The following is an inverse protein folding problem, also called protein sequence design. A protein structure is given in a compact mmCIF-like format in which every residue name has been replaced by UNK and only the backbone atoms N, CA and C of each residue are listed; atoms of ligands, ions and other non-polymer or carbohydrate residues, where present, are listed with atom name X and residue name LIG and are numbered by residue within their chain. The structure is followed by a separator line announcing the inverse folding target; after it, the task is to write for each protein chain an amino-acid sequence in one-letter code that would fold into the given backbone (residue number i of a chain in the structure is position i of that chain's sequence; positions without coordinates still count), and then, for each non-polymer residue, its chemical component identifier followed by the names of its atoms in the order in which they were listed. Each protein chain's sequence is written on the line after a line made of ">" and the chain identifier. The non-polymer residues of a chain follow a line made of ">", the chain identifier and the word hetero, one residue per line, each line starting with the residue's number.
data_IF_929743109101
#
_entry.id   IF_929743109101
#
_cell.length_a   1.000
_cell.length_b   1.000
_cell.length_c   1.000
_cell.angle_alpha   90.00
_cell.angle_beta   90.00
_cell.angle_gamma   90.00
#
_symmetry.space_group_name_H-M   'P 1'
#
loop_
_entity.id
_entity.type
_entity.pdbx_description
1 polymer ?
#
# COMPACT_ATOMS: atom_id res chain seq x y z
N UNK A 1 -51.32 38.41 37.69
CA UNK A 1 -50.40 38.77 36.46
C UNK A 1 -51.38 37.96 34.97
N UNK A 2 -51.04 39.00 34.17
CA UNK A 2 -52.49 38.89 33.02
C UNK A 2 -51.89 38.10 32.11
N UNK A 3 -52.47 36.98 31.65
CA UNK A 3 -52.31 35.95 30.59
C UNK A 3 -51.78 36.36 29.37
N UNK A 4 -52.04 37.66 29.26
CA UNK A 4 -51.58 38.46 27.84
C UNK A 4 -50.32 38.76 27.75
N UNK A 5 -49.61 39.26 28.87
CA UNK A 5 -48.09 39.33 29.19
C UNK A 5 -47.32 37.50 29.29
N UNK A 6 -47.75 36.86 29.86
CA UNK A 6 -47.23 35.53 29.70
C UNK A 6 -47.40 34.59 28.64
N UNK A 7 -48.34 35.06 27.53
CA UNK A 7 -48.35 34.56 26.19
C UNK A 7 -47.35 35.53 25.31
N UNK A 8 -46.98 36.72 25.75
CA UNK A 8 -45.88 37.75 24.73
C UNK A 8 -44.49 36.86 25.53
N UNK A 9 -44.38 37.30 26.45
CA UNK A 9 -42.62 36.36 27.07
C UNK A 9 -42.37 34.81 26.37
N UNK A 10 -43.53 34.08 26.51
CA UNK A 10 -43.38 32.77 25.76
C UNK A 10 -42.80 32.84 24.58
N UNK A 11 -43.58 33.69 23.99
CA UNK A 11 -43.11 33.80 22.19
C UNK A 11 -41.86 34.29 22.46
N UNK A 12 -41.68 35.34 22.39
CA UNK A 12 -40.46 35.86 22.64
C UNK A 12 -38.64 35.22 23.25
N UNK A 13 -39.35 33.74 24.14
CA UNK A 13 -38.54 33.29 24.23
C UNK A 13 -37.93 31.70 23.32
N UNK A 14 -39.45 31.60 22.72
CA UNK A 14 -39.60 30.38 21.28
C UNK A 14 -38.53 31.11 20.30
N UNK A 15 -38.72 32.41 20.36
CA UNK A 15 -38.33 33.51 18.91
C UNK A 15 -36.38 33.13 19.30
N UNK A 16 -36.32 33.49 20.25
CA UNK A 16 -34.80 33.61 20.75
C UNK A 16 -34.31 32.23 20.97
N UNK A 17 -34.98 31.29 21.46
CA UNK A 17 -34.51 29.88 21.39
C UNK A 17 -34.37 29.46 19.72
N UNK A 18 -35.17 29.47 18.91
CA UNK A 18 -35.17 29.57 16.96
C UNK A 18 -34.01 30.33 16.52
N UNK A 19 -33.92 30.92 17.34
CA UNK A 19 -32.67 32.18 16.41
C UNK A 19 -31.42 31.22 17.20
N UNK A 20 -31.45 30.97 18.41
CA UNK A 20 -30.14 30.35 18.76
C UNK A 20 -29.29 28.94 17.94
N UNK A 21 -30.50 28.36 18.22
CA UNK A 21 -30.85 26.81 17.40
C UNK A 21 -30.47 27.41 15.82
N UNK A 22 -30.54 27.82 14.90
CA UNK A 22 -30.54 28.75 13.66
C UNK A 22 -28.71 28.68 13.43
N UNK A 23 -28.03 30.02 14.53
CA UNK A 23 -26.88 30.22 14.76
C UNK A 23 -26.22 29.24 15.15
N UNK A 24 -26.59 28.44 15.54
CA UNK A 24 -25.50 27.22 16.33
C UNK A 24 -25.71 26.08 14.59
N UNK A 25 -26.48 25.97 14.32
CA UNK A 25 -26.73 25.50 13.07
C UNK A 25 -25.73 25.90 11.65
N UNK A 26 -25.78 27.52 11.68
CA UNK A 26 -24.85 27.75 10.58
C UNK A 26 -23.52 27.72 11.46
N UNK A 27 -22.90 27.94 12.54
CA UNK A 27 -22.08 27.62 12.59
C UNK A 27 -21.03 26.25 12.63
N UNK A 28 -21.95 25.14 12.65
CA UNK A 28 -21.44 23.47 12.59
C UNK A 28 -21.53 24.02 11.36
N UNK A 29 -22.13 24.27 10.12
CA UNK A 29 -22.38 24.00 8.75
C UNK A 29 -20.85 24.89 8.60
N UNK A 30 -20.37 25.80 8.97
CA UNK A 30 -19.24 26.57 8.44
C UNK A 30 -17.90 25.66 9.21
N UNK A 31 -17.69 25.40 10.41
CA UNK A 31 -17.21 24.25 10.51
C UNK A 31 -16.61 22.84 10.05
N UNK A 32 -17.70 22.77 9.33
CA UNK A 32 -17.96 21.46 8.76
C UNK A 32 -16.81 21.84 7.08
N UNK A 33 -17.45 22.59 6.66
CA UNK A 33 -16.65 23.15 5.49
C UNK A 33 -15.81 23.32 5.30
N UNK A 34 -15.25 24.33 6.48
CA UNK A 34 -13.22 24.55 6.84
C UNK A 34 -12.94 23.05 7.08
N UNK A 35 -13.54 22.13 7.83
CA UNK A 35 -12.50 20.72 7.68
C UNK A 35 -12.48 20.45 6.81
N UNK A 36 -13.40 20.33 5.67
CA UNK A 36 -13.98 19.78 4.70
C UNK A 36 -12.28 20.63 3.71
N UNK A 37 -11.84 21.77 3.71
CA UNK A 37 -11.32 22.76 2.62
C UNK A 37 -9.67 22.37 3.32
N UNK A 38 -10.00 22.58 4.57
CA UNK A 38 -8.77 21.49 4.97
C UNK A 38 -7.99 20.74 4.47
N UNK A 39 -9.00 19.48 4.92
CA UNK A 39 -8.95 18.22 4.05
C UNK A 39 -8.72 18.05 2.96
N UNK A 40 -8.88 18.41 1.96
CA UNK A 40 -8.90 18.87 0.07
C UNK A 40 -7.37 19.50 -0.02
N UNK A 41 -7.11 20.36 0.79
CA UNK A 41 -5.51 21.17 0.75
C UNK A 41 -5.20 20.13 1.00
N UNK A 42 -4.80 19.54 2.31
CA UNK A 42 -3.78 18.65 2.52
C UNK A 42 -3.73 17.78 2.13
N UNK A 43 -4.93 16.90 1.80
CA UNK A 43 -4.31 16.34 0.45
C UNK A 43 -3.94 15.96 -1.27
N UNK A 44 -4.14 17.49 -1.41
CA UNK A 44 -3.48 18.00 -2.51
C UNK A 44 -2.13 17.93 -2.38
N UNK A 45 -1.74 18.88 -1.31
CA UNK A 45 -0.47 19.00 -0.52
C UNK A 45 0.46 17.74 -0.38
N UNK A 46 0.04 16.85 0.02
CA UNK A 46 0.39 15.39 0.38
C UNK A 46 0.75 14.89 -0.92
N UNK A 47 -0.26 14.82 -2.05
CA UNK A 47 -0.48 14.52 -3.33
C UNK A 47 1.30 14.99 -3.92
N UNK A 48 1.30 16.21 -4.06
CA UNK A 48 2.38 17.13 -4.63
C UNK A 48 3.46 16.88 -3.73
N UNK A 49 3.93 17.08 -3.04
CA UNK A 49 5.34 17.54 -2.38
C UNK A 49 5.18 16.22 -1.92
N UNK A 50 4.52 14.75 -1.66
CA UNK A 50 5.15 13.73 -0.83
C UNK A 50 5.74 12.70 -1.77
N UNK A 51 5.57 12.90 -3.32
CA UNK A 51 6.71 11.98 -4.21
C UNK A 51 8.48 12.81 -4.14
N UNK A 52 8.39 13.77 -4.08
CA UNK A 52 9.39 14.91 -4.03
C UNK A 52 9.89 15.00 -2.64
N UNK A 53 9.37 14.87 -1.50
CA UNK A 53 9.98 14.40 -0.12
C UNK A 53 10.87 12.88 -0.12
N UNK A 54 9.66 11.68 -0.69
CA UNK A 54 9.86 10.66 -1.05
C UNK A 54 11.39 10.35 -1.69
N UNK A 55 11.54 11.14 -2.70
CA UNK A 55 12.66 11.17 -3.71
C UNK A 55 13.93 11.59 -3.08
N UNK A 56 14.07 12.60 -2.74
CA UNK A 56 14.70 13.35 -2.12
C UNK A 56 15.71 12.89 -0.61
N UNK A 57 14.44 12.08 0.34
CA UNK A 57 14.97 11.17 0.77
C UNK A 57 15.37 9.88 0.77
N UNK A 58 15.38 9.21 -0.05
CA UNK A 58 15.61 7.91 -1.43
C UNK A 58 17.12 8.30 -1.77
N UNK A 59 17.44 9.46 -2.16
CA UNK A 59 18.52 10.04 -2.08
C UNK A 59 19.65 9.92 -1.24
N UNK A 60 19.09 10.22 0.22
CA UNK A 60 20.35 10.12 1.63
C UNK A 60 20.20 8.31 1.76
N UNK A 61 19.54 7.60 1.12
CA UNK A 61 19.91 6.05 1.75
C UNK A 61 21.21 5.46 1.25
N UNK A 62 21.61 4.63 2.19
CA UNK A 62 23.03 3.82 1.75
C UNK A 62 22.37 2.54 1.64
N UNK A 63 22.49 2.18 -0.20
CA UNK A 63 21.88 1.10 -0.32
C UNK A 63 22.90 -0.08 -1.20
N UNK A 64 22.44 -0.97 -0.58
CA UNK A 64 23.13 -2.42 -0.59
C UNK A 64 22.20 -3.47 -1.40
N UNK A 65 22.89 -3.89 -2.90
CA UNK A 65 21.93 -5.08 -3.12
C UNK A 65 22.76 -6.14 -3.60
N UNK A 66 22.20 -7.18 -3.35
CA UNK A 66 22.51 -8.70 -3.13
C UNK A 66 21.52 -9.63 -4.16
N UNK A 67 21.74 -10.86 -4.35
CA UNK A 67 21.37 -11.58 -5.27
C UNK A 67 21.64 -11.64 -6.68
N UNK A 68 23.15 -11.52 -7.48
CA UNK A 68 23.03 -10.68 -8.64
C UNK A 68 22.23 -11.89 -9.82
N UNK A 69 22.30 -12.69 -9.50
CA UNK A 69 20.86 -13.32 -10.85
C UNK A 69 19.44 -12.81 -10.99
N UNK A 70 18.76 -12.64 -9.88
CA UNK A 70 17.85 -12.17 -9.52
C UNK A 70 17.70 -10.54 -10.06
N UNK A 71 18.67 -9.55 -9.24
CA UNK A 71 19.38 -8.58 -9.98
C UNK A 71 19.19 -8.07 -11.22
N UNK A 72 20.14 -9.10 -11.79
CA UNK A 72 20.24 -9.02 -13.32
C UNK A 72 19.34 -8.96 -14.25
N UNK A 73 17.89 -10.05 -13.88
CA UNK A 73 16.93 -10.61 -14.66
C UNK A 73 15.78 -9.16 -14.24
N UNK A 74 16.19 -8.43 -12.68
CA UNK A 74 15.38 -7.28 -11.97
C UNK A 74 15.67 -5.94 -13.30
N UNK A 75 17.18 -5.69 -13.67
CA UNK A 75 17.40 -4.82 -14.39
C UNK A 75 17.39 -4.72 -15.68
N UNK A 76 16.81 -6.11 -16.25
CA UNK A 76 16.91 -6.32 -18.18
C UNK A 76 15.55 -5.87 -18.56
N UNK A 77 15.22 -5.69 -20.01
CA UNK A 77 14.61 -5.71 -20.23
C UNK A 77 13.30 -7.08 -20.74
N UNK A 78 13.65 -8.35 -20.30
CA UNK A 78 13.04 -9.05 -19.82
C UNK A 78 11.50 -9.09 -19.28
N UNK A 79 10.25 -9.40 -19.73
CA UNK A 79 8.97 -9.93 -18.80
C UNK A 79 9.48 -10.30 -17.60
N UNK A 80 9.14 -10.39 -15.99
CA UNK A 80 9.35 -10.73 -15.15
C UNK A 80 7.95 -10.50 -14.46
N UNK A 81 7.78 -11.39 -13.15
CA UNK A 81 6.46 -11.03 -12.14
C UNK A 81 7.93 -11.22 -10.72
N UNK A 82 7.59 -9.70 -9.49
CA UNK A 82 8.40 -9.77 -8.83
C UNK A 82 7.50 -9.62 -7.71
N UNK A 83 7.04 -10.15 -6.30
CA UNK A 83 6.66 -10.12 -5.39
C UNK A 83 7.36 -10.20 -3.94
N UNK A 84 6.84 -8.79 -3.67
CA UNK A 84 7.54 -7.97 -1.97
C UNK A 84 6.46 -8.53 -1.20
N UNK A 85 6.52 -7.79 -0.27
CA UNK A 85 5.50 -7.62 0.96
C UNK A 85 4.94 -5.97 0.66
N UNK A 86 3.62 -6.05 1.11
CA UNK A 86 3.01 -4.51 1.24
C UNK A 86 3.85 -3.55 2.19
N UNK A 87 3.91 -4.02 2.79
CA UNK A 87 4.68 -2.82 3.68
C UNK A 87 6.31 -2.41 3.75
N UNK A 88 6.68 -3.12 2.32
CA UNK A 88 8.19 -2.66 1.74
C UNK A 88 8.32 -1.47 0.84
N UNK A 89 6.60 -1.25 0.36
CA UNK A 89 6.34 -0.79 -0.84
C UNK A 89 7.00 0.85 -0.72
N UNK A 90 6.99 1.41 -0.09
CA UNK A 90 7.63 2.69 0.33
C UNK A 90 8.90 2.79 0.01
N UNK A 91 9.64 1.78 0.68
CA UNK A 91 10.93 2.13 0.33
C UNK A 91 11.45 1.18 -1.06
N UNK A 92 10.27 0.34 -1.81
CA UNK A 92 11.10 0.41 -3.09
C UNK A 92 10.40 1.29 -4.07
N UNK A 93 9.56 2.43 -3.62
CA UNK A 93 8.61 2.61 -4.84
C UNK A 93 9.66 3.83 -5.52
N UNK A 94 10.42 4.81 -4.69
CA UNK A 94 11.64 5.56 -5.47
C UNK A 94 12.66 5.07 -6.35
N UNK A 95 12.88 4.00 -6.16
CA UNK A 95 14.42 3.15 -6.35
C UNK A 95 13.72 2.75 -8.28
N UNK A 96 12.54 2.88 -8.56
CA UNK A 96 12.55 1.88 -9.68
C UNK A 96 13.11 3.12 -10.87
N UNK A 97 13.50 4.36 -10.98
CA UNK A 97 14.13 5.18 -11.88
C UNK A 97 15.07 4.43 -12.36
N UNK A 98 16.09 2.87 -12.04
CA UNK A 98 16.68 2.42 -12.57
C UNK A 98 15.96 1.32 -13.69
N UNK A 99 14.96 0.80 -13.55
CA UNK A 99 14.26 -0.22 -14.60
C UNK A 99 13.87 0.86 -15.65
N UNK A 100 14.73 0.12 -17.05
CA UNK A 100 14.46 0.93 -18.40
C UNK A 100 12.88 0.50 -18.29
N UNK A 101 12.05 -0.69 -18.27
CA UNK A 101 10.43 -0.55 -19.14
C UNK A 101 9.75 -0.57 -17.30
N UNK A 102 8.52 -0.02 -18.02
CA UNK A 102 7.19 0.23 -16.68
C UNK A 102 6.62 -1.18 -16.45
N UNK A 103 7.15 -0.80 -15.12
CA UNK A 103 6.40 -1.75 -13.71
C UNK A 103 5.31 -1.85 -13.76
N UNK A 104 4.19 -2.37 -13.90
CA UNK A 104 2.63 -2.67 -13.58
C UNK A 104 2.61 -3.07 -12.13
N UNK A 105 1.92 -2.41 -11.56
CA UNK A 105 1.34 -2.64 -9.93
C UNK A 105 -0.08 -2.69 -10.10
N UNK A 106 -0.57 -3.68 -9.01
CA UNK A 106 -2.09 -3.96 -8.87
C UNK A 106 -2.58 -2.98 -7.65
N UNK A 107 -3.48 -2.47 -7.58
CA UNK A 107 -4.02 -1.53 -7.14
C UNK A 107 -5.70 -1.66 -6.75
N UNK A 108 -6.04 -1.37 -5.42
CA UNK A 108 -7.04 -2.01 -5.42
C UNK A 108 -8.51 -0.57 -5.92
N UNK A 109 -9.69 -0.90 -6.12
CA UNK A 109 -10.88 0.04 -6.74
C UNK A 109 -10.68 0.91 -5.61
N UNK A 110 -10.41 0.93 -4.77
CA UNK A 110 -11.00 2.09 -3.59
C UNK A 110 -10.61 3.45 -3.63
N UNK A 111 -11.46 4.32 -2.87
CA UNK A 111 -10.16 5.55 -2.98
C UNK A 111 -9.20 6.16 -2.68
N UNK A 112 -8.55 4.90 -1.34
CA UNK A 112 -7.42 5.08 -1.12
C UNK A 112 -6.41 4.58 -2.23
N UNK A 113 -7.12 3.72 -3.37
CA UNK A 113 -6.42 3.12 -4.47
C UNK A 113 -6.32 4.35 -5.56
N UNK A 114 -7.17 5.36 -5.39
CA UNK A 114 -7.14 5.97 -6.05
C UNK A 114 -5.76 7.30 -5.74
N UNK A 115 -5.30 7.44 -4.70
CA UNK A 115 -4.41 8.32 -4.05
C UNK A 115 -3.24 7.82 -5.01
N UNK A 116 -3.47 6.46 -3.82
CA UNK A 116 -1.83 5.32 -3.92
C UNK A 116 -1.48 5.46 -5.90
N UNK A 117 -2.56 5.65 -7.05
CA UNK A 117 -2.38 5.52 -8.27
C UNK A 117 -1.86 6.60 -8.77
N UNK A 118 -2.13 7.79 -8.74
CA UNK A 118 -1.75 9.33 -8.60
C UNK A 118 -0.75 9.18 -7.92
N UNK A 119 -0.24 8.87 -6.95
CA UNK A 119 1.53 8.75 -6.33
C UNK A 119 2.18 7.42 -7.14
N UNK A 120 1.50 6.56 -7.46
CA UNK A 120 2.34 5.34 -8.52
C UNK A 120 2.81 6.04 -9.94
N UNK A 121 2.23 6.79 -10.42
CA UNK A 121 2.20 7.36 -11.55
C UNK A 121 3.48 8.45 -11.45
N UNK A 122 3.23 8.99 -10.19
CA UNK A 122 4.54 10.71 -10.16
C UNK A 122 6.11 9.43 -10.14
N UNK A 123 6.25 7.93 -9.44
CA UNK A 123 7.28 7.08 -9.60
C UNK A 123 7.27 6.46 -11.17
N UNK A 124 6.73 6.45 -12.09
CA UNK A 124 6.43 6.06 -13.31
C UNK A 124 6.05 4.43 -13.31
N UNK A 125 5.02 4.21 -12.45
CA UNK A 125 4.66 2.83 -12.26
C UNK A 125 3.42 3.16 -13.15
N UNK A 126 3.14 2.02 -13.88
CA UNK A 126 1.80 1.87 -14.57
C UNK A 126 0.52 1.03 -13.67
N UNK A 127 -0.78 1.39 -13.41
CA UNK A 127 -1.26 0.54 -12.54
C UNK A 127 -2.51 -0.21 -13.31
N UNK A 128 -2.44 -1.45 -12.71
CA UNK A 128 -3.53 -2.03 -12.82
C UNK A 128 -4.66 -1.87 -11.99
N UNK A 129 -5.84 -1.53 -12.43
CA UNK A 129 -7.04 -1.79 -11.50
C UNK A 129 -7.66 -3.18 -11.09
N UNK A 130 -7.47 -3.16 -9.74
CA UNK A 130 -8.49 -4.38 -9.51
C UNK A 130 -8.02 -5.07 -8.31
N UNK A 131 -8.58 -6.16 -7.69
CA UNK A 131 -8.85 -6.63 -6.53
C UNK A 131 -8.75 -8.63 -6.93
N UNK A 132 -7.77 -9.53 -5.86
CA UNK A 132 -7.81 -10.45 -5.81
C UNK A 132 -8.99 -11.40 -5.69
N UNK A 133 -10.32 -10.38 -4.96
CA UNK A 133 -11.33 -10.78 -4.01
C UNK A 133 -12.52 -10.95 -5.31
N UNK A 134 -13.36 -10.52 -4.67
CA UNK A 134 -14.47 -11.41 -5.41
C UNK A 134 -14.61 -10.71 -6.88
N UNK A 135 -13.59 -9.81 -7.12
CA UNK A 135 -13.85 -9.37 -8.85
C UNK A 135 -12.43 -9.79 -9.27
N UNK A 136 -11.60 -10.79 -8.77
CA UNK A 136 -10.13 -11.03 -9.05
C UNK A 136 -10.04 -11.48 -10.12
N UNK A 137 -10.84 -12.01 -10.88
CA UNK A 137 -10.99 -12.88 -12.69
C UNK A 137 -10.50 -11.50 -13.51
N UNK A 138 -11.37 -10.37 -13.37
CA UNK A 138 -10.94 -9.19 -14.52
C UNK A 138 -9.64 -8.66 -13.51
N UNK A 139 -8.74 -8.37 -12.50
CA UNK A 139 -7.93 -7.80 -12.21
C UNK A 139 -6.60 -9.09 -12.94
N UNK A 140 -6.52 -10.12 -12.60
CA UNK A 140 -5.74 -10.95 -13.40
C UNK A 140 -5.93 -11.23 -14.87
N UNK A 141 -6.66 -11.06 -15.35
CA UNK A 141 -6.70 -10.61 -17.06
C UNK A 141 -5.87 -9.59 -17.66
N UNK A 142 -5.97 -8.19 -16.39
CA UNK A 142 -5.60 -7.61 -16.75
C UNK A 142 -4.10 -7.52 -16.56
N UNK A 143 -4.01 -7.93 -15.62
CA UNK A 143 -2.37 -8.41 -15.32
C UNK A 143 -1.58 -9.39 -16.01
N UNK A 144 -2.15 -10.50 -16.81
CA UNK A 144 -1.89 -11.17 -17.93
C UNK A 144 -1.98 -10.56 -19.36
N UNK A 145 -2.52 -10.04 -19.86
CA UNK A 145 -2.41 -8.69 -20.59
C UNK A 145 -1.32 -8.11 -20.53
N UNK A 146 -0.90 -7.45 -19.67
CA UNK A 146 0.04 -6.66 -19.42
C UNK A 146 1.42 -7.57 -19.47
N UNK A 147 1.33 -8.72 -19.08
CA UNK A 147 2.90 -9.69 -18.86
C UNK A 147 2.95 -10.10 -20.57
N UNK A 148 1.99 -10.59 -21.44
CA UNK A 148 1.75 -10.87 -22.75
C UNK A 148 2.29 -9.61 -23.30
N UNK A 149 2.18 -8.65 -23.05
CA UNK A 149 2.29 -7.48 -24.00
C UNK A 149 3.93 -6.45 -23.41
N UNK A 150 4.58 -7.53 -22.38
CA UNK A 150 6.07 -7.58 -22.33
C UNK A 150 6.39 -6.73 -21.16
N UNK A 151 4.89 -6.48 -20.50
CA UNK A 151 5.28 -5.61 -18.95
C UNK A 151 5.95 -6.09 -18.21
N UNK A 152 6.35 -5.45 -16.98
CA UNK A 152 7.43 -6.17 -15.92
C UNK A 152 6.25 -5.76 -14.88
N UNK A 153 5.61 -7.07 -13.97
CA UNK A 153 4.58 -6.88 -12.77
C UNK A 153 5.70 -6.83 -11.65
N UNK A 154 4.86 -6.19 -10.54
CA UNK A 154 5.06 -5.69 -9.35
C UNK A 154 3.93 -6.00 -8.15
N UNK A 155 4.03 -6.94 -7.57
CA UNK A 155 3.01 -7.61 -6.99
C UNK A 155 3.11 -7.83 -5.49
N UNK A 156 2.40 -7.26 -4.47
CA UNK A 156 2.66 -7.73 -2.64
C UNK A 156 1.69 -8.62 -2.78
N UNK A 157 1.83 -10.10 -2.99
CA UNK A 157 0.97 -10.53 -2.32
C UNK A 157 0.08 -11.06 -0.88
N UNK A 158 0.69 -10.65 -0.24
CA UNK A 158 -0.51 -9.97 1.16
C UNK A 158 -1.34 -9.44 0.89
N UNK A 159 -1.39 -8.69 -0.21
CA UNK A 159 -1.89 -7.92 -0.84
C UNK A 159 -2.55 -6.42 0.45
N UNK A 160 -3.55 -5.67 -0.28
CA UNK A 160 -4.10 -4.10 1.00
C UNK A 160 -4.96 -4.46 2.20
N UNK A 161 -5.61 -5.82 2.50
CA UNK A 161 -5.75 -5.71 3.71
C UNK A 161 -4.97 -7.22 4.53
N UNK A 162 -4.15 -7.44 4.10
CA UNK A 162 -3.31 -8.82 4.48
C UNK A 162 -4.54 -10.31 5.23
N UNK A 163 -3.88 -10.63 5.35
CA UNK A 163 -2.84 -10.69 6.65
C UNK A 163 -1.48 -10.35 6.64
N UNK A 164 -0.36 -9.99 7.38
CA UNK A 164 0.61 -9.65 6.89
C UNK A 164 1.67 -10.32 6.13
N UNK A 165 2.72 -10.75 5.43
CA UNK A 165 3.51 -11.68 5.31
C UNK A 165 2.54 -13.24 4.92
N UNK A 166 0.95 -13.23 4.36
CA UNK A 166 0.66 -14.28 3.67
C UNK A 166 0.84 -13.88 2.09
N UNK A 167 0.84 -15.36 1.25
CA UNK A 167 1.42 -15.57 -0.20
C UNK A 167 0.53 -16.11 -0.50
N UNK A 168 -0.22 -15.47 -1.48
CA UNK A 168 -1.65 -16.12 -1.86
C UNK A 168 -0.73 -16.57 -3.62
N UNK A 169 -1.77 -17.66 -4.37
CA UNK A 169 -0.88 -17.96 -5.09
C UNK A 169 -0.87 -17.48 -6.92
N UNK A 170 -1.61 -16.46 -6.44
CA UNK A 170 -2.09 -15.18 -7.66
C UNK A 170 -0.39 -15.04 -8.64
N UNK A 171 0.65 -14.82 -7.56
CA UNK A 171 1.90 -14.51 -8.45
C UNK A 171 2.53 -16.03 -9.32
N UNK A 172 2.08 -17.31 -9.23
CA UNK A 172 2.88 -18.32 -9.06
C UNK A 172 1.74 -19.02 -10.32
N UNK A 173 0.06 -18.69 -10.37
CA UNK A 173 -0.33 -18.93 -11.49
C UNK A 173 0.14 -18.02 -12.34
N UNK A 174 -0.11 -16.52 -12.56
CA UNK A 174 0.39 -15.54 -13.48
C UNK A 174 2.01 -16.44 -14.06
N UNK A 175 2.98 -16.74 -13.22
CA UNK A 175 3.86 -17.22 -13.94
C UNK A 175 3.66 -18.46 -14.88
N UNK A 176 2.84 -19.88 -14.44
CA UNK A 176 1.81 -20.50 -15.41
C UNK A 176 1.38 -19.99 -16.55
N UNK A 177 1.21 -19.16 -15.97
CA UNK A 177 0.10 -18.86 -17.67
C UNK A 177 0.94 -18.00 -18.59
N UNK A 178 1.95 -17.41 -18.26
CA UNK A 178 2.66 -16.10 -19.30
C UNK A 178 4.08 -16.74 -19.43
N UNK A 179 4.59 -17.99 -18.73
CA UNK A 179 5.77 -18.33 -18.68
C UNK A 179 6.91 -16.92 -18.20
N UNK A 180 6.55 -16.38 -17.73
CA UNK A 180 7.43 -15.13 -16.85
C UNK A 180 7.66 -15.58 -15.77
N UNK A 181 9.57 -15.46 -15.51
CA UNK A 181 9.83 -16.05 -14.36
C UNK A 181 9.39 -14.96 -13.26
N UNK A 182 9.47 -15.71 -11.84
CA UNK A 182 9.11 -14.91 -10.98
C UNK A 182 10.47 -14.73 -10.05
N UNK A 183 10.56 -14.09 -9.26
CA UNK A 183 11.29 -13.76 -8.03
C UNK A 183 11.27 -12.96 -6.96
N UNK A 184 11.84 -12.69 -6.21
CA UNK A 184 11.21 -11.90 -4.73
C UNK A 184 11.83 -11.10 -4.57
N UNK A 185 11.28 -9.71 -4.00
CA UNK A 185 12.61 -8.74 -3.60
C UNK A 185 12.20 -8.64 -2.22
N UNK A 186 13.25 -8.88 -1.31
CA UNK A 186 13.56 -8.38 0.04
C UNK A 186 13.94 -7.09 0.62
N UNK A 187 13.30 -7.01 1.79
CA UNK A 187 14.06 -5.62 2.11
C UNK A 187 14.24 -5.22 3.65
N UNK A 188 15.51 -5.33 3.93
CA UNK A 188 15.45 -4.93 5.34
C UNK A 188 16.36 -3.28 5.66
N UNK A 189 16.03 -2.25 6.81
CA UNK A 189 16.40 -1.17 6.85
C UNK A 189 16.65 -1.04 8.64
N UNK A 190 18.00 -0.57 8.45
CA UNK A 190 18.94 -0.04 10.03
C UNK A 190 17.66 0.92 10.84
N UNK A 191 17.11 2.02 10.37
CA UNK A 191 16.32 2.69 11.00
C UNK A 191 15.30 3.30 9.79
N UNK A 192 14.25 3.00 10.36
CA UNK A 192 12.99 3.40 9.62
C UNK A 192 11.83 3.83 10.87
N UNK A 193 10.91 4.23 10.12
CA UNK A 193 9.55 5.19 10.78
C UNK A 193 8.68 3.51 10.25
N UNK A 194 8.30 3.19 11.06
CA UNK A 194 6.98 2.25 10.66
C UNK A 194 5.75 2.34 11.20
N UNK A 195 4.71 2.41 10.03
CA UNK A 195 3.49 2.81 10.86
C UNK A 195 2.81 1.96 11.46
N UNK A 196 1.74 2.53 12.54
CA UNK A 196 0.73 1.49 13.01
C UNK A 196 -0.25 1.07 12.09
N UNK A 197 0.26 0.14 10.68
CA UNK A 197 -1.07 0.23 10.32
C UNK A 197 -0.86 -1.80 10.10
N UNK A 198 -1.90 -2.70 9.60
CA UNK A 198 -1.63 -3.93 9.40
C UNK A 198 -0.44 -4.45 8.56
N UNK A 199 0.27 -4.18 8.07
CA UNK A 199 1.29 -3.94 6.67
C UNK A 199 2.84 -3.55 7.65
N UNK A 200 2.97 -2.83 8.54
CA UNK A 200 3.89 -2.08 9.14
C UNK A 200 4.62 -1.19 8.08
N UNK A 201 4.07 -0.48 7.59
CA UNK A 201 4.63 0.26 5.86
C UNK A 201 5.84 0.76 6.81
N UNK A 202 6.56 0.56 6.34
CA UNK A 202 8.52 0.85 6.32
C UNK A 202 8.72 2.06 5.65
N UNK A 203 9.04 3.17 5.50
CA UNK A 203 9.70 4.59 5.57
C UNK A 203 11.26 4.92 5.97
N UNK A 204 12.52 4.31 5.12
CA UNK A 204 13.33 4.69 5.73
C UNK A 204 13.96 6.35 5.96
N UNK A 205 14.90 6.06 7.49
CA UNK A 205 15.34 7.59 7.98
C UNK A 205 16.03 8.27 6.85
N UNK A 206 16.77 9.32 7.32
CA UNK A 206 17.55 9.68 6.39
C UNK A 206 18.99 9.50 6.57
N UNK A 207 19.53 8.91 5.66
CA UNK A 207 20.75 8.34 5.72
C UNK A 207 21.09 6.91 6.45
N UNK A 208 19.40 6.07 6.15
CA UNK A 208 19.58 4.86 6.97
C UNK A 208 20.36 3.90 6.18
N UNK A 209 20.52 2.44 6.10
CA UNK A 209 21.22 1.50 5.64
C UNK A 209 20.22 0.69 4.97
N UNK A 210 20.19 0.80 4.08
CA UNK A 210 18.71 -0.26 3.28
C UNK A 210 19.60 -1.43 2.51
N UNK A 211 19.06 -2.70 2.70
CA UNK A 211 19.58 -3.89 1.93
C UNK A 211 18.53 -4.38 1.07
N UNK A 212 18.72 -4.93 0.14
CA UNK A 212 17.30 -5.17 -0.88
C UNK A 212 18.11 -6.16 -1.68
N UNK A 213 17.56 -7.38 -1.45
CA UNK A 213 17.35 -8.90 -1.76
C UNK A 213 17.03 -9.25 -2.86
N UNK A 214 17.58 -9.54 -4.22
CA UNK A 214 16.47 -10.08 -5.10
C UNK A 214 17.10 -11.55 -5.44
N UNK A 215 15.89 -12.37 -4.82
CA UNK A 215 16.02 -14.00 -5.21
C UNK A 215 16.11 -14.54 -6.13
N UNK A 216 16.64 -15.66 -6.48
CA UNK A 216 16.83 -16.02 -7.68
C UNK A 216 15.47 -16.21 -8.34
N UNK A 217 15.47 -16.58 -9.75
CA UNK A 217 14.46 -16.56 -10.36
C UNK A 217 13.54 -17.76 -10.36
N UNK A 218 12.44 -18.11 -9.94
CA UNK A 218 11.68 -19.26 -10.38
C UNK A 218 10.71 -19.44 -11.90
N UNK A 219 11.45 -20.43 -12.55
CA UNK A 219 10.13 -20.91 -13.32
C UNK A 219 9.01 -21.01 -12.83
N UNK A 220 7.92 -21.43 -13.74
CA UNK A 220 6.55 -22.03 -13.17
C UNK A 220 6.19 -22.94 -14.48
N UNK A 221 6.19 -24.08 -14.26
CA UNK A 221 5.58 -25.35 -15.72
C UNK A 221 4.48 -24.58 -16.18
N UNK A 222 3.77 -24.80 -17.41
CA UNK A 222 2.76 -24.56 -18.04
C UNK A 222 1.70 -25.45 -17.52
N UNK A 223 2.26 -26.53 -17.03
CA UNK A 223 1.40 -27.99 -16.69
C UNK A 223 1.21 -28.21 -15.00
N UNK A 224 2.10 -27.35 -14.02
CA UNK A 224 1.64 -26.87 -12.93
C UNK A 224 0.45 -26.98 -12.44
N UNK A 225 0.64 -28.65 -11.50
CA UNK A 225 -1.25 -28.39 -10.63
C UNK A 225 -1.09 -27.42 -9.87
N UNK A 226 -2.36 -27.47 -9.04
CA UNK A 226 -2.83 -26.11 -8.17
C UNK A 226 -2.34 -26.41 -6.99
N UNK A 227 -1.80 -27.73 -6.75
CA UNK A 227 -1.07 -28.23 -5.31
C UNK A 227 0.20 -27.66 -5.82
N UNK A 228 1.44 -27.62 -6.86
CA UNK A 228 2.21 -27.25 -6.97
C UNK A 228 2.35 -25.74 -6.99
N UNK A 229 1.55 -24.92 -7.42
CA UNK A 229 1.21 -23.82 -7.10
C UNK A 229 1.44 -23.06 -5.69
N UNK A 230 0.43 -23.45 -5.30
CA UNK A 230 0.56 -23.83 -3.90
C UNK A 230 1.70 -23.80 -2.55
N UNK A 231 2.25 -24.75 -2.96
CA UNK A 231 3.77 -24.96 -2.50
C UNK A 231 4.72 -24.34 -3.26
N UNK A 232 4.63 -24.17 -4.39
CA UNK A 232 5.60 -22.72 -5.04
C UNK A 232 5.36 -21.27 -4.26
N UNK A 233 4.10 -21.23 -4.26
CA UNK A 233 3.78 -19.90 -3.52
C UNK A 233 4.68 -19.87 -1.93
N UNK A 234 4.36 -21.11 -1.21
CA UNK A 234 4.66 -21.32 0.51
C UNK A 234 6.12 -21.60 0.24
N UNK A 235 6.73 -21.83 -0.70
CA UNK A 235 8.19 -21.61 -1.11
C UNK A 235 8.76 -20.39 -1.16
N UNK A 236 8.02 -19.53 -1.86
CA UNK A 236 8.56 -18.26 -2.20
C UNK A 236 8.31 -17.56 -0.92
N UNK A 237 7.26 -17.48 -0.46
CA UNK A 237 7.05 -16.81 0.95
C UNK A 237 8.07 -17.08 2.21
N UNK A 238 8.63 -18.22 2.50
CA UNK A 238 9.58 -18.76 2.99
C UNK A 238 11.17 -18.23 2.64
N UNK A 239 11.49 -17.92 1.38
CA UNK A 239 12.95 -17.31 0.81
C UNK A 239 12.65 -15.93 0.97
N UNK A 240 11.54 -15.22 0.81
CA UNK A 240 11.37 -14.12 0.78
C UNK A 240 10.99 -13.73 2.52
N UNK A 241 10.92 -14.42 3.43
CA UNK A 241 11.59 -14.09 4.59
C UNK A 241 12.77 -13.86 5.41
N UNK A 242 12.98 -15.47 4.73
CA UNK A 242 14.39 -15.66 5.08
C UNK A 242 15.83 -14.91 5.03
N UNK A 243 15.54 -14.16 3.87
CA UNK A 243 16.06 -13.33 3.09
C UNK A 243 15.84 -11.43 3.60
N UNK A 244 14.51 -11.50 4.33
CA UNK A 244 14.45 -10.27 4.88
C UNK A 244 15.19 -10.58 6.36
N UNK A 245 15.00 -11.58 6.90
CA UNK A 245 16.03 -11.97 7.84
C UNK A 245 17.47 -11.75 8.06
N UNK A 246 17.61 -12.17 6.86
CA UNK A 246 19.49 -12.40 6.97
C UNK A 246 19.83 -10.86 6.49
N UNK A 247 18.98 -10.35 5.65
CA UNK A 247 19.46 -8.76 5.51
C UNK A 247 19.05 -7.78 6.63
N UNK A 248 18.06 -8.15 7.65
CA UNK A 248 17.93 -7.43 9.13
C UNK A 248 19.50 -7.84 9.79
N UNK A 249 19.90 -9.18 9.84
CA UNK A 249 21.41 -9.25 10.80
C UNK A 249 21.97 -8.90 10.19
N UNK A 250 22.49 -8.98 8.50
CA UNK A 250 23.75 -8.47 8.42
C UNK A 250 23.64 -6.29 8.43
N UNK A 251 22.33 -6.08 8.78
CA UNK A 251 22.65 -4.73 8.67
C UNK A 251 22.83 -4.31 10.24
N UNK A 252 22.85 -5.47 11.14
CA UNK A 252 23.09 -5.45 12.60
C UNK A 252 21.80 -4.77 13.25
N UNK A 253 20.09 -4.84 12.65
CA UNK A 253 19.17 -4.24 12.83
C UNK A 253 18.14 -5.11 13.49
N UNK A 254 17.17 -5.12 14.46
CA UNK A 254 16.25 -5.44 14.75
C UNK A 254 15.33 -6.19 13.55
N UNK A 255 14.66 -7.11 13.43
CA UNK A 255 13.93 -7.70 12.46
C UNK A 255 12.30 -7.12 13.34
N UNK A 256 11.65 -6.36 12.58
CA UNK A 256 10.40 -6.04 12.25
C UNK A 256 9.23 -7.67 11.70
N UNK A 257 9.89 -8.62 11.58
CA UNK A 257 8.88 -9.88 10.73
C UNK A 257 8.20 -10.62 12.26
N UNK A 258 8.80 -10.50 13.21
CA UNK A 258 8.22 -11.38 14.39
C UNK A 258 6.95 -10.00 15.42
N UNK A 259 7.16 -8.89 15.31
CA UNK A 259 6.42 -8.40 15.64
C UNK A 259 4.59 -8.44 15.10
N UNK A 260 4.30 -9.55 16.05
CA UNK A 260 2.57 -9.91 16.10
C UNK A 260 1.97 -9.09 16.20
N UNK A 261 1.24 -8.49 15.42
CA UNK A 261 0.24 -7.56 16.25
C UNK A 261 -0.64 -8.38 17.10
N UNK A 262 -0.30 -7.44 18.37
CA UNK A 262 -1.18 -8.03 19.58
C UNK A 262 -2.82 -7.86 19.12
N UNK A 263 -3.59 -8.54 19.71
CA UNK A 263 -5.14 -8.78 19.61
C UNK A 263 -5.88 -7.02 19.06
N UNK A 264 -5.38 -6.50 20.30
CA UNK A 264 -5.67 -4.98 20.98
C UNK A 264 -5.62 -4.00 19.71
N UNK A 265 -4.47 -4.28 18.82
CA UNK A 265 -3.86 -3.47 17.81
C UNK A 265 -5.36 -3.86 16.55
N UNK A 266 -5.54 -4.70 16.62
CA UNK A 266 -6.51 -5.73 15.33
C UNK A 266 -7.48 -4.94 15.13
N UNK A 267 -7.92 -3.90 16.09
CA UNK A 267 -9.51 -3.17 16.34
C UNK A 267 -9.65 -2.46 16.99
N UNK A 268 -8.88 -1.62 15.62
CA UNK A 268 -9.56 0.02 15.39
C UNK A 268 -10.54 -0.30 14.17
N UNK A 269 -11.80 -0.46 14.20
CA UNK A 269 -12.73 -0.07 12.59
C UNK A 269 -12.65 1.48 12.76
N UNK A 270 -12.14 1.92 11.63
CA UNK A 270 -12.70 3.37 11.35
C UNK A 270 -14.70 3.46 11.72
N UNK A 271 -15.62 3.26 13.05
CA UNK A 271 -16.85 2.98 13.14
C UNK A 271 -17.07 4.77 13.51
N UNK A 272 -16.77 5.57 12.79
CA UNK A 272 -17.72 6.93 12.46
C UNK A 272 -18.52 7.34 11.37
N UNK A 273 -18.83 6.28 10.76
CA UNK A 273 -20.10 6.42 9.70
C UNK A 273 -21.04 5.20 9.45
N UNK A 274 -21.57 4.74 10.97
CA UNK A 274 -22.71 4.56 11.30
C UNK A 274 -23.54 4.86 12.73
N UNK A 275 -23.87 6.09 12.90
CA UNK A 275 -24.55 6.95 13.35
C UNK A 275 -25.30 8.05 13.13
N UNK A 276 -26.35 7.78 12.42
CA UNK A 276 -26.85 9.05 11.37
C UNK A 276 -28.03 8.35 9.74
N UNK A 277 -29.14 7.65 11.20
CA UNK A 277 -30.36 7.07 10.25
C UNK A 277 -31.17 7.96 11.08
#
# INVERSE_FOLDING_TARGET
>A
MNARAQRKARRELLEARSAEREARGRNKKSASRLRRVRRKVGAVLVETLAPWILRALAKTWRITRTGDEGHALFMSDARWICATWHGRMLTLMPLKGHCRRDISVLVSPSDDGGLANRALAKFRYSVVRGSLSKRGARAMREMLSALESGAQLGITPDGPRGPRHTMNVGPAWLARATGAPLLTVSVAVDRAWRFRSWDRMTLPKPFARVRIHYGDPVAVASDSTEEELERISQSLRERLLAAEREAFGALGAASDLEETMTPDEATTPDDRTAAGA
#
